data_IF_457228405605
#
_entry.id   IF_457228405605
#
_cell.length_a   1.000
_cell.length_b   1.000
_cell.length_c   1.000
_cell.angle_alpha   90.00
_cell.angle_beta   90.00
_cell.angle_gamma   90.00
#
_symmetry.space_group_name_H-M   'P 1'
#
loop_
_entity.id
_entity.type
_entity.pdbx_description
1 polymer ?
#
# COMPACT_ATOMS: atom_id res chain seq x y z
N UNK A 1 1.41 25.49 20.62
CA UNK A 1 2.04 25.40 19.39
C UNK A 1 0.77 24.83 18.70
N UNK A 2 0.61 25.12 18.02
CA UNK A 2 -0.70 24.56 16.58
C UNK A 2 -0.15 23.18 16.59
N UNK A 3 -1.44 22.18 17.03
CA UNK A 3 -0.91 20.68 16.51
C UNK A 3 -0.78 20.64 15.25
N UNK A 4 0.25 20.03 14.85
CA UNK A 4 0.69 19.24 13.22
C UNK A 4 -0.40 18.71 12.85
N UNK A 5 -1.23 18.87 11.80
CA UNK A 5 -1.91 18.63 10.75
C UNK A 5 -1.74 17.10 10.68
N UNK A 6 -2.63 16.12 10.70
CA UNK A 6 -2.60 14.25 10.37
C UNK A 6 -2.21 14.31 9.02
N UNK A 7 -1.20 13.31 8.51
CA UNK A 7 -0.82 13.12 7.40
C UNK A 7 -1.71 12.89 6.46
N UNK A 8 -2.53 11.70 6.41
CA UNK A 8 -3.65 11.45 5.79
C UNK A 8 -4.56 12.68 5.42
N UNK A 9 -5.32 13.61 6.36
CA UNK A 9 -6.09 15.07 6.28
C UNK A 9 -5.29 16.03 5.22
N UNK A 10 -4.04 15.85 5.28
CA UNK A 10 -2.96 16.61 4.70
C UNK A 10 -3.10 16.27 3.33
N UNK A 11 -2.65 15.08 3.09
CA UNK A 11 -2.29 14.14 1.38
C UNK A 11 -3.72 14.25 0.59
N UNK A 12 -5.03 13.98 1.56
CA UNK A 12 -5.99 14.25 0.95
C UNK A 12 -6.36 15.50 0.57
N UNK A 13 -6.08 16.63 1.15
CA UNK A 13 -6.71 18.30 0.80
C UNK A 13 -5.45 18.35 -0.59
N UNK A 14 -4.25 18.04 -0.16
CA UNK A 14 -3.18 18.22 -1.10
C UNK A 14 -3.59 17.72 -2.55
N UNK A 15 -3.64 16.44 -2.44
CA UNK A 15 -4.57 15.47 -3.78
C UNK A 15 -5.76 16.56 -4.44
N UNK A 16 -7.09 16.25 -3.44
CA UNK A 16 -7.89 16.93 -4.35
C UNK A 16 -8.05 18.51 -4.61
N UNK A 17 -6.95 19.39 -4.30
CA UNK A 17 -6.45 20.13 -5.02
C UNK A 17 -5.62 20.81 -6.12
N UNK A 18 -5.43 19.28 -6.35
CA UNK A 18 -4.56 19.33 -8.12
C UNK A 18 -5.18 18.21 -8.29
N UNK A 19 -7.00 17.65 -7.96
CA UNK A 19 -7.49 17.05 -8.93
C UNK A 19 -7.71 16.73 -10.52
N UNK A 20 -7.65 18.02 -10.88
CA UNK A 20 -7.36 18.41 -12.01
C UNK A 20 -6.33 17.77 -13.55
N UNK A 21 -5.53 18.19 -12.41
CA UNK A 21 -4.30 17.48 -13.05
C UNK A 21 -3.85 16.10 -13.15
N UNK A 22 -4.44 15.36 -11.52
CA UNK A 22 -4.20 13.68 -11.48
C UNK A 22 -5.32 13.18 -12.54
N UNK A 23 -6.44 14.19 -13.08
CA UNK A 23 -7.26 13.69 -13.99
C UNK A 23 -6.56 13.41 -15.41
N UNK A 24 -6.04 14.72 -16.29
CA UNK A 24 -5.53 14.73 -16.97
C UNK A 24 -4.32 13.87 -17.29
N UNK A 25 -3.39 13.89 -16.43
CA UNK A 25 -2.16 12.52 -16.31
C UNK A 25 -2.48 11.38 -16.02
N UNK A 26 -3.94 11.19 -15.36
CA UNK A 26 -4.97 9.79 -16.32
C UNK A 26 -4.77 9.41 -17.48
N UNK A 27 -5.32 10.62 -18.10
CA UNK A 27 -5.86 10.37 -19.46
C UNK A 27 -7.28 10.16 -19.42
N UNK A 28 -7.88 10.17 -20.80
CA UNK A 28 -9.44 9.74 -20.79
C UNK A 28 -8.91 7.49 -20.62
N UNK A 29 -9.54 7.48 -19.90
CA UNK A 29 -9.21 5.70 -19.67
C UNK A 29 -9.91 4.97 -20.66
N UNK A 30 -8.99 3.94 -21.11
CA UNK A 30 -10.58 2.86 -21.77
C UNK A 30 -11.50 2.40 -21.20
N UNK A 31 -12.41 1.91 -21.44
CA UNK A 31 -13.20 1.05 -20.86
C UNK A 31 -12.77 0.49 -19.87
N UNK A 32 -12.50 0.22 -18.61
CA UNK A 32 -11.91 -0.85 -17.89
C UNK A 32 -12.85 -2.31 -17.77
N UNK A 33 -12.56 -3.26 -18.39
CA UNK A 33 -12.98 -4.59 -18.57
C UNK A 33 -13.37 -5.02 -16.93
N UNK A 34 -14.24 -5.79 -16.39
CA UNK A 34 -14.52 -6.26 -15.24
C UNK A 34 -12.74 -7.30 -14.74
N UNK A 35 -12.62 -7.43 -13.72
CA UNK A 35 -11.69 -8.04 -13.55
C UNK A 35 -11.59 -10.15 -14.04
N UNK A 36 -10.19 -10.44 -14.75
CA UNK A 36 -10.02 -11.51 -15.57
C UNK A 36 -9.45 -12.94 -14.89
N UNK A 37 -8.86 -12.57 -13.80
CA UNK A 37 -8.43 -13.22 -12.67
C UNK A 37 -9.55 -14.90 -12.31
N UNK A 38 -8.92 -15.94 -12.75
CA UNK A 38 -9.68 -16.92 -12.69
C UNK A 38 -9.00 -18.23 -11.71
N UNK A 39 -7.75 -17.66 -11.25
CA UNK A 39 -7.00 -18.88 -10.62
C UNK A 39 -7.92 -19.46 -9.29
N UNK A 40 -7.43 -20.11 -8.63
CA UNK A 40 -8.37 -20.61 -7.30
C UNK A 40 -7.59 -19.63 -6.66
N UNK A 41 -9.18 -19.73 -5.37
CA UNK A 41 -7.91 -19.30 -4.51
C UNK A 41 -7.94 -20.13 -3.21
N UNK A 42 -6.39 -19.87 -2.55
CA UNK A 42 -5.48 -20.17 -1.96
C UNK A 42 -6.45 -20.53 -0.50
N UNK A 43 -6.11 -21.92 0.23
CA UNK A 43 -6.79 -21.99 1.54
C UNK A 43 -7.42 -21.55 2.45
N UNK A 44 -6.39 -20.14 2.82
CA UNK A 44 -6.27 -18.98 3.35
C UNK A 44 -7.80 -17.59 3.75
N UNK A 45 -8.19 -17.85 2.56
CA UNK A 45 -9.27 -17.67 1.89
C UNK A 45 -10.52 -17.87 1.98
N UNK A 46 -10.70 -19.53 1.90
CA UNK A 46 -11.40 -19.88 1.43
C UNK A 46 -12.53 -19.56 3.15
N UNK A 47 -14.13 -19.73 2.91
CA UNK A 47 -15.46 -19.35 3.29
C UNK A 47 -15.05 -20.27 4.70
N UNK A 48 -14.96 -21.28 4.81
CA UNK A 48 -14.61 -22.37 5.81
C UNK A 48 -13.61 -21.31 7.01
N UNK A 49 -12.66 -20.34 6.96
CA UNK A 49 -11.37 -19.45 7.39
C UNK A 49 -12.23 -18.29 8.02
N UNK A 50 -13.06 -17.73 7.63
CA UNK A 50 -14.01 -16.42 8.16
C UNK A 50 -14.60 -16.98 9.42
N UNK A 51 -14.69 -15.84 10.12
CA UNK A 51 -15.67 -16.05 11.49
C UNK A 51 -17.52 -15.55 11.39
N UNK A 52 -18.18 -15.84 11.52
CA UNK A 52 -19.66 -16.07 11.53
C UNK A 52 -19.86 -14.96 12.42
N UNK A 53 -20.09 -13.93 13.22
CA UNK A 53 -20.25 -13.24 14.08
C UNK A 53 -21.23 -12.52 13.52
N UNK A 54 -22.29 -11.87 14.30
CA UNK A 54 -23.13 -11.07 13.83
C UNK A 54 -22.64 -9.69 13.51
N UNK A 55 -23.59 -9.53 12.45
CA UNK A 55 -23.41 -7.85 11.31
C UNK A 55 -21.52 -8.37 10.42
N UNK A 56 -21.16 -9.71 10.50
CA UNK A 56 -20.47 -9.89 9.62
C UNK A 56 -20.89 -10.44 8.11
N UNK A 57 -20.89 -9.47 7.10
CA UNK A 57 -21.82 -10.54 6.31
C UNK A 57 -20.38 -10.99 4.63
N UNK A 58 -19.76 -11.59 5.10
CA UNK A 58 -18.30 -12.19 4.35
C UNK A 58 -19.36 -13.60 3.36
N UNK A 59 -20.32 -13.74 3.68
CA UNK A 59 -20.94 -14.87 3.18
C UNK A 59 -21.88 -14.73 1.84
N UNK A 60 -22.07 -12.80 1.91
CA UNK A 60 -23.31 -12.30 1.23
C UNK A 60 -22.47 -11.58 0.32
N UNK A 61 -20.94 -10.97 0.59
CA UNK A 61 -20.34 -10.23 -0.32
C UNK A 61 -19.01 -11.27 -0.93
N UNK A 62 -19.10 -12.63 -0.47
CA UNK A 62 -18.39 -13.54 -1.21
C UNK A 62 -17.93 -13.29 -2.28
N UNK A 63 -18.63 -13.30 -3.26
CA UNK A 63 -18.63 -13.19 -4.59
C UNK A 63 -18.26 -11.59 -5.30
N UNK A 64 -18.38 -10.72 -4.69
CA UNK A 64 -17.85 -9.12 -5.05
C UNK A 64 -16.34 -9.05 -4.46
N UNK A 65 -16.07 -10.05 -3.80
CA UNK A 65 -14.54 -9.74 -3.25
C UNK A 65 -13.67 -11.01 -3.74
N UNK A 66 -14.39 -11.78 -4.38
CA UNK A 66 -13.27 -12.77 -5.21
C UNK A 66 -11.96 -12.45 -5.74
N UNK A 67 -12.30 -11.55 -6.47
CA UNK A 67 -11.47 -11.20 -7.83
C UNK A 67 -9.94 -10.34 -6.29
N UNK A 68 -10.86 -9.64 -5.38
CA UNK A 68 -9.51 -9.42 -4.17
C UNK A 68 -8.64 -10.49 -3.81
N UNK A 69 -9.57 -11.89 -3.34
CA UNK A 69 -8.93 -13.10 -2.64
C UNK A 69 -8.34 -13.48 -3.80
N UNK A 70 -8.91 -14.08 -5.08
CA UNK A 70 -7.90 -14.44 -6.20
C UNK A 70 -6.57 -13.75 -6.17
N UNK A 71 -6.62 -12.42 -6.30
CA UNK A 71 -5.12 -11.87 -6.53
C UNK A 71 -4.51 -12.21 -5.38
N UNK A 72 -4.83 -11.75 -4.01
CA UNK A 72 -3.85 -12.40 -2.62
C UNK A 72 -3.64 -14.14 -3.21
N UNK A 73 -4.06 -14.70 -3.26
CA UNK A 73 -4.32 -16.05 -4.01
C UNK A 73 -3.03 -15.92 -4.61
N UNK A 74 -3.03 -15.08 -5.83
CA UNK A 74 -0.95 -15.30 -6.51
C UNK A 74 -0.44 -14.52 -5.57
N UNK A 75 -0.10 -13.83 -5.13
CA UNK A 75 0.52 -13.45 -3.87
C UNK A 75 1.48 -14.36 -2.99
N UNK A 76 0.21 -15.72 -2.96
CA UNK A 76 0.78 -16.80 -1.87
C UNK A 76 1.37 -18.09 -2.40
N UNK A 77 0.78 -18.11 -4.26
CA UNK A 77 1.34 -18.95 -4.72
C UNK A 77 2.05 -18.93 -5.81
N UNK A 78 2.85 -17.85 -6.32
CA UNK A 78 3.40 -17.49 -7.11
C UNK A 78 4.71 -17.34 -6.57
N UNK A 79 6.13 -18.16 -7.01
CA UNK A 79 7.41 -18.10 -6.99
C UNK A 79 7.56 -17.00 -6.75
N UNK A 80 7.70 -15.72 -7.73
CA UNK A 80 8.01 -14.31 -7.32
C UNK A 80 7.88 -13.54 -6.05
N UNK A 81 6.29 -13.50 -5.71
CA UNK A 81 6.22 -13.05 -4.66
C UNK A 81 6.40 -14.08 -3.29
N UNK A 82 6.61 -14.96 -3.63
CA UNK A 82 6.82 -15.89 -2.40
C UNK A 82 8.57 -15.87 -2.34
N UNK A 83 9.44 -15.35 -2.96
CA UNK A 83 10.89 -14.96 -2.13
C UNK A 83 10.62 -13.91 -0.69
N UNK A 84 9.65 -13.27 -1.03
CA UNK A 84 9.39 -12.66 0.13
C UNK A 84 9.38 -13.38 1.72
N UNK A 85 8.32 -14.16 1.33
CA UNK A 85 8.24 -15.07 2.49
C UNK A 85 8.81 -16.21 2.59
N UNK A 86 10.10 -17.02 1.24
CA UNK A 86 11.06 -17.70 1.57
C UNK A 86 12.47 -16.59 2.41
N UNK A 87 12.66 -15.68 2.06
CA UNK A 87 13.87 -14.54 2.88
C UNK A 87 13.22 -14.57 4.13
N UNK A 88 11.79 -14.34 4.53
CA UNK A 88 11.43 -14.13 6.02
C UNK A 88 11.56 -15.84 6.78
N UNK A 89 12.12 -16.61 6.09
CA UNK A 89 11.64 -18.21 6.48
C UNK A 89 13.61 -18.39 7.00
N UNK A 90 14.22 -18.51 5.59
CA UNK A 90 15.64 -18.64 5.45
C UNK A 90 16.62 -17.84 5.89
N UNK A 91 16.70 -16.72 6.00
CA UNK A 91 17.82 -15.41 6.81
C UNK A 91 18.17 -15.58 7.84
N UNK A 92 19.40 -15.41 7.53
CA UNK A 92 19.99 -15.17 9.46
C UNK A 92 19.16 -14.04 9.83
N UNK A 93 19.42 -14.19 11.40
CA UNK A 93 18.54 -12.84 12.28
C UNK A 93 19.78 -12.91 13.02
N UNK A 94 20.58 -11.29 12.43
CA UNK A 94 21.56 -10.27 13.22
C UNK A 94 20.64 -9.27 14.05
N UNK A 95 21.31 -8.92 14.69
CA UNK A 95 20.72 -8.04 15.41
C UNK A 95 21.84 -6.35 15.35
N UNK A 96 21.27 -4.85 14.96
CA UNK A 96 22.09 -4.16 14.22
C UNK A 96 22.68 -3.85 15.75
N UNK A 97 23.50 -2.27 16.10
CA UNK A 97 23.93 -1.56 16.95
C UNK A 97 23.26 -1.25 18.01
N UNK A 98 21.83 -1.25 17.50
CA UNK A 98 21.01 -0.34 18.61
C UNK A 98 19.96 -2.14 18.67
N UNK A 99 20.42 -3.11 19.08
CA UNK A 99 20.17 -4.61 19.34
C UNK A 99 18.85 -4.82 18.66
N UNK A 100 18.21 -4.14 17.38
CA UNK A 100 17.13 -4.83 16.66
C UNK A 100 17.47 -5.76 15.59
N UNK A 101 16.50 -6.62 15.55
CA UNK A 101 17.01 -7.43 14.60
C UNK A 101 16.67 -7.63 13.19
N UNK A 102 17.26 -7.87 12.41
CA UNK A 102 17.06 -7.71 10.75
C UNK A 102 17.42 -9.43 9.85
N UNK A 103 17.16 -8.85 8.70
CA UNK A 103 16.89 -10.72 8.09
C UNK A 103 18.27 -10.14 7.02
N UNK A 104 19.31 -10.93 7.02
CA UNK A 104 20.55 -11.72 6.08
C UNK A 104 19.95 -12.17 5.34
N UNK A 105 19.75 -11.96 4.01
CA UNK A 105 19.50 -12.93 2.67
C UNK A 105 20.75 -14.16 2.72
N UNK A 106 20.23 -15.51 2.75
CA UNK A 106 21.33 -16.48 2.42
C UNK A 106 20.97 -17.18 0.66
N UNK A 107 22.09 -18.02 0.52
CA UNK A 107 21.74 -18.05 -0.92
C UNK A 107 20.71 -19.76 -0.70
N UNK A 108 20.49 -19.79 -0.23
CA UNK A 108 18.85 -21.41 0.12
C UNK A 108 18.11 -20.48 -0.18
N UNK A 109 17.04 -19.37 0.30
CA UNK A 109 16.08 -18.48 0.33
C UNK A 109 15.64 -18.48 -1.43
N UNK A 110 16.43 -18.54 -2.32
CA UNK A 110 16.20 -18.58 -3.59
C UNK A 110 15.75 -19.55 -4.32
N UNK A 111 16.13 -20.74 -3.64
CA UNK A 111 16.40 -21.98 -3.97
C UNK A 111 14.75 -22.63 -4.14
N UNK A 112 14.10 -23.56 -5.47
CA UNK A 112 13.22 -24.11 -5.33
C UNK A 112 12.48 -25.28 -4.21
N UNK A 113 13.51 -25.72 -3.09
CA UNK A 113 13.04 -26.02 -2.11
C UNK A 113 12.54 -25.56 -1.08
N UNK A 114 13.25 -24.13 -1.21
CA UNK A 114 12.47 -23.13 0.00
C UNK A 114 11.67 -22.82 -0.32
N UNK A 115 11.44 -22.28 -1.60
CA UNK A 115 10.21 -22.04 -2.22
C UNK A 115 8.87 -23.46 -1.89
N UNK A 116 9.50 -24.67 -2.15
CA UNK A 116 8.81 -25.72 -2.01
C UNK A 116 7.86 -25.35 -0.09
N UNK A 117 9.02 -25.68 0.44
CA UNK A 117 8.82 -25.40 1.78
C UNK A 117 7.99 -24.13 2.36
N UNK A 118 7.96 -23.01 1.62
CA UNK A 118 7.09 -22.03 2.11
C UNK A 118 5.73 -21.70 1.42
N UNK A 119 5.50 -22.38 0.35
CA UNK A 119 4.17 -23.10 0.09
C UNK A 119 3.50 -23.94 1.05
N UNK A 120 4.51 -25.27 1.61
CA UNK A 120 3.88 -26.02 2.78
C UNK A 120 3.82 -25.43 3.74
N UNK A 121 4.12 -23.99 4.34
CA UNK A 121 4.23 -23.52 5.20
C UNK A 121 2.88 -23.20 5.28
N UNK A 122 2.73 -21.98 4.08
CA UNK A 122 1.13 -21.22 3.97
C UNK A 122 0.13 -22.19 3.83
N UNK A 123 0.15 -23.30 3.22
CA UNK A 123 -0.99 -24.51 3.13
C UNK A 123 -0.66 -25.01 4.84
N UNK A 124 -0.10 -25.14 5.93
CA UNK A 124 -0.58 -25.21 7.00
C UNK A 124 -1.28 -24.48 7.80
N UNK A 125 -0.43 -22.72 7.62
CA UNK A 125 -0.92 -21.88 8.41
C UNK A 125 -2.66 -21.84 7.62
N UNK A 126 -2.88 -22.13 6.65
CA UNK A 126 -4.61 -22.19 6.39
C UNK A 126 -5.76 -23.27 7.29
N UNK A 127 -4.72 -23.76 7.89
CA UNK A 127 -5.36 -24.75 8.98
C UNK A 127 -5.72 -23.86 9.99
N UNK A 128 -5.23 -23.09 10.52
CA UNK A 128 -5.16 -22.54 11.86
C UNK A 128 -5.62 -20.95 11.66
N UNK A 129 -5.54 -20.15 10.56
CA UNK A 129 -5.57 -18.86 10.83
C UNK A 129 -7.10 -18.25 10.63
N UNK A 130 -7.57 -17.57 11.66
CA UNK A 130 -8.94 -16.67 10.97
C UNK A 130 -8.88 -15.41 10.24
N UNK A 131 -9.90 -15.87 9.37
CA UNK A 131 -10.22 -13.83 8.84
C UNK A 131 -11.63 -13.24 9.44
N UNK A 132 -11.99 -12.07 9.30
CA UNK A 132 -13.08 -11.31 10.13
C UNK A 132 -13.07 -10.11 9.40
N UNK A 133 -14.23 -9.63 9.13
CA UNK A 133 -14.34 -7.56 9.61
C UNK A 133 -14.50 -7.82 10.79
N UNK A 134 -13.96 -6.35 11.19
CA UNK A 134 -14.00 -5.47 12.26
C UNK A 134 -15.64 -5.44 12.84
N UNK A 135 -15.83 -6.00 14.21
CA UNK A 135 -17.41 -5.63 14.86
C UNK A 135 -17.61 -3.98 14.43
N UNK A 136 -18.97 -3.47 14.90
CA UNK A 136 -19.41 -2.16 14.94
C UNK A 136 -18.75 -1.31 15.88
N UNK A 137 -18.87 -1.62 16.90
CA UNK A 137 -18.05 -0.95 18.04
C UNK A 137 -16.48 -0.71 17.74
N UNK A 138 -15.92 -1.21 17.44
CA UNK A 138 -14.56 -1.29 16.87
C UNK A 138 -13.81 -0.03 15.78
N UNK A 139 -14.86 0.29 15.14
CA UNK A 139 -14.30 1.30 13.75
C UNK A 139 -13.82 2.34 14.12
N UNK A 140 -13.23 2.70 15.76
CA UNK A 140 -12.85 3.73 15.76
C UNK A 140 -11.31 3.49 15.67
N UNK A 141 -10.98 2.57 15.46
CA UNK A 141 -9.80 2.20 15.00
C UNK A 141 -9.23 2.22 13.56
N UNK A 142 -8.35 3.50 12.92
CA UNK A 142 -8.29 3.88 11.51
C UNK A 142 -7.44 2.86 10.93
N UNK A 143 -7.39 1.49 11.33
CA UNK A 143 -6.53 0.69 10.63
C UNK A 143 -7.13 0.13 9.57
N UNK A 144 -7.04 -0.61 8.39
CA UNK A 144 -7.45 -1.14 7.31
C UNK A 144 -7.19 -2.89 7.70
N UNK A 145 -6.37 -3.22 8.58
CA UNK A 145 -6.27 -4.57 9.08
C UNK A 145 -5.81 -4.15 10.36
N UNK A 146 -5.80 -5.72 11.10
CA UNK A 146 -4.88 -5.82 11.56
C UNK A 146 -5.11 -7.28 12.33
N UNK A 147 -3.23 -8.07 12.34
CA UNK A 147 -3.20 -9.30 12.65
C UNK A 147 -2.39 -9.33 14.13
N UNK A 148 -3.49 -10.44 14.67
CA UNK A 148 -3.44 -11.15 16.30
C UNK A 148 -2.61 -12.27 16.53
N UNK A 149 -1.84 -12.33 16.78
CA UNK A 149 -0.73 -13.64 17.18
C UNK A 149 -1.63 -14.79 17.84
N UNK A 150 -3.02 -14.41 18.52
CA UNK A 150 -3.74 -15.50 18.83
C UNK A 150 -5.14 -14.72 18.78
N UNK A 151 -6.05 -15.94 18.27
CA UNK A 151 -7.52 -15.48 19.00
C UNK A 151 -7.77 -14.72 19.75
N UNK A 152 -7.47 -15.07 21.02
CA UNK A 152 -7.79 -15.03 22.16
C UNK A 152 -7.42 -12.93 22.57
N UNK A 153 -6.34 -12.53 21.69
CA UNK A 153 -5.76 -11.51 21.72
C UNK A 153 -6.63 -10.03 21.23
N UNK A 154 -7.20 -11.01 20.19
CA UNK A 154 -8.33 -9.84 20.00
C UNK A 154 -9.40 -9.62 20.82
N UNK A 155 -9.71 -7.76 21.20
CA UNK A 155 -10.02 -7.31 22.24
C UNK A 155 -11.43 -7.35 22.20
N UNK A 156 -12.17 -7.99 21.89
CA UNK A 156 -13.92 -8.81 21.52
C UNK A 156 -13.83 -10.05 21.44
N UNK A 157 -12.48 -10.93 21.50
CA UNK A 157 -12.31 -12.29 21.63
C UNK A 157 -13.70 -12.85 21.91
N UNK A 158 -14.14 -12.20 23.95
CA UNK A 158 -14.76 -12.65 24.71
C UNK A 158 -16.58 -12.70 24.00
N UNK A 159 -16.49 -12.29 23.16
CA UNK A 159 -18.11 -11.86 22.66
C UNK A 159 -18.26 -13.09 21.46
N UNK A 160 -17.28 -13.39 20.82
CA UNK A 160 -17.33 -14.60 19.91
C UNK A 160 -17.64 -15.82 20.67
N UNK A 161 -18.69 -16.29 20.25
CA UNK A 161 -19.24 -17.81 20.30
C UNK A 161 -18.09 -18.87 19.60
N UNK A 162 -17.83 -20.53 20.96
CA UNK A 162 -16.70 -21.22 19.52
C UNK A 162 -17.39 -21.76 18.12
N UNK A 163 -18.41 -21.71 18.19
CA UNK A 163 -19.48 -22.50 16.81
C UNK A 163 -19.71 -21.28 15.87
N UNK A 164 -19.11 -19.74 16.00
CA UNK A 164 -18.82 -18.55 15.21
C UNK A 164 -17.30 -18.56 14.38
N UNK A 165 -16.04 -19.57 15.17
CA UNK A 165 -14.78 -19.45 14.87
C UNK A 165 -14.79 -20.54 13.84
N UNK A 166 -13.67 -20.55 13.06
CA UNK A 166 -13.43 -21.65 12.20
C UNK A 166 -12.91 -23.08 12.93
N UNK A 167 -13.12 -24.01 12.65
CA UNK A 167 -12.49 -25.06 13.63
C UNK A 167 -10.88 -25.26 13.61
N UNK A 168 -10.09 -25.33 14.27
CA UNK A 168 -8.62 -25.62 14.22
C UNK A 168 -7.96 -26.72 15.13
N UNK A 169 -7.75 -27.82 14.78
CA UNK A 169 -7.06 -29.08 15.21
C UNK A 169 -6.69 -28.56 16.68
N UNK A 170 -6.79 -29.37 17.63
CA UNK A 170 -6.43 -29.10 18.79
C UNK A 170 -4.63 -29.24 18.77
N UNK A 171 -3.92 -28.10 19.15
CA UNK A 171 -2.72 -27.47 19.10
C UNK A 171 -1.96 -28.09 19.77
N UNK A 172 -0.82 -28.67 19.01
CA UNK A 172 0.56 -28.68 19.47
C UNK A 172 1.54 -27.77 19.84
N UNK A 173 0.77 -26.42 20.27
CA UNK A 173 1.84 -25.25 20.49
C UNK A 173 1.90 -24.39 19.41
N UNK A 174 1.01 -25.08 18.38
CA UNK A 174 1.59 -23.65 16.85
C UNK A 174 0.31 -22.57 16.96
N UNK A 175 1.08 -21.08 16.73
CA UNK A 175 0.55 -19.99 16.96
C UNK A 175 -1.04 -19.89 15.98
N UNK A 176 -2.56 -19.53 16.31
CA UNK A 176 -3.58 -19.25 15.47
C UNK A 176 -3.88 -17.92 15.32
N UNK A 177 -3.05 -17.34 14.33
CA UNK A 177 -3.12 -16.19 14.09
C UNK A 177 -4.29 -15.71 13.65
N UNK A 178 -5.10 -14.44 13.96
CA UNK A 178 -6.07 -13.62 13.38
C UNK A 178 -6.09 -12.87 12.41
N UNK A 179 -6.62 -12.37 11.70
CA UNK A 179 -6.64 -11.47 10.71
C UNK A 179 -8.16 -10.52 10.94
N UNK A 180 -7.91 -9.42 11.55
CA UNK A 180 -9.45 -8.43 11.55
C UNK A 180 -9.37 -7.40 10.67
N UNK A 181 -10.13 -7.05 9.02
CA UNK A 181 -10.42 -6.40 8.42
C UNK A 181 -11.06 -5.17 8.68
N UNK A 182 -10.79 -4.04 8.19
CA UNK A 182 -11.93 -2.93 8.38
C UNK A 182 -13.08 -3.41 7.91
N UNK A 183 -14.40 -2.94 8.72
CA UNK A 183 -15.81 -3.21 7.93
C UNK A 183 -16.24 -2.23 6.80
N UNK A 184 -15.02 -1.43 6.74
CA UNK A 184 -15.14 -0.31 5.56
C UNK A 184 -15.45 -1.47 4.36
N UNK A 185 -14.62 -1.87 4.05
CA UNK A 185 -14.82 -3.34 2.91
C UNK A 185 -15.99 -4.34 3.12
N UNK A 186 -16.16 -4.50 3.97
CA UNK A 186 -18.06 -4.98 4.64
C UNK A 186 -18.77 -4.28 4.09
N UNK A 187 -18.90 -2.98 4.35
CA UNK A 187 -19.92 -1.62 4.46
C UNK A 187 -19.70 -1.43 2.65
N UNK A 188 -18.48 -1.43 2.02
CA UNK A 188 -18.62 -1.06 0.61
C UNK A 188 -18.76 -2.00 -0.16
N UNK A 189 -18.56 -3.58 -0.06
CA UNK A 189 -18.81 -4.57 -1.23
C UNK A 189 -20.37 -4.44 -0.84
N UNK A 190 -21.00 -4.78 0.10
CA UNK A 190 -22.89 -4.66 0.59
C UNK A 190 -23.30 -3.88 0.09
N UNK A 191 -23.25 -2.73 0.08
CA UNK A 191 -23.84 -1.39 0.54
C UNK A 191 -23.89 -0.71 -0.78
N UNK A 192 -22.88 -0.08 -0.71
CA UNK A 192 -22.37 0.85 -2.06
C UNK A 192 -22.24 0.38 -3.53
N UNK A 193 -21.68 -1.41 -3.80
CA UNK A 193 -21.06 -1.87 -4.85
C UNK A 193 -22.41 -2.73 -5.28
N UNK A 194 -23.51 -2.64 -4.52
CA UNK A 194 -24.58 -3.80 -5.01
C UNK A 194 -24.54 -3.98 -6.82
N UNK A 195 -24.23 -2.99 -7.04
CA UNK A 195 -24.74 -3.04 -9.18
C UNK A 195 -22.99 -2.72 -9.24
N UNK A 196 -22.81 -4.12 -9.88
CA UNK A 196 -21.11 -3.55 -10.39
C UNK A 196 -20.69 -3.07 -11.25
N UNK A 197 -22.13 -2.06 -12.07
CA UNK A 197 -21.45 -1.04 -13.56
C UNK A 197 -21.30 0.13 -12.90
N UNK A 198 -21.82 0.65 -11.85
CA UNK A 198 -21.61 2.17 -11.91
C UNK A 198 -20.42 3.09 -11.54
N UNK A 199 -18.80 2.66 -10.98
CA UNK A 199 -17.69 2.96 -11.42
C UNK A 199 -16.73 1.59 -10.85
N UNK A 200 -16.68 1.57 -11.87
CA UNK A 200 -15.56 0.23 -12.09
C UNK A 200 -13.77 0.85 -11.69
N UNK A 201 -13.67 1.73 -11.69
CA UNK A 201 -12.66 2.26 -11.03
C UNK A 201 -12.42 2.26 -9.87
N UNK A 202 -13.46 2.54 -8.83
CA UNK A 202 -13.80 2.61 -7.90
C UNK A 202 -13.73 1.03 -6.68
N UNK A 203 -14.04 0.42 -7.50
CA UNK A 203 -14.30 -0.82 -7.65
C UNK A 203 -12.85 -1.41 -7.67
N UNK A 204 -11.79 -1.52 -8.69
CA UNK A 204 -11.00 -1.68 -8.74
C UNK A 204 -9.97 -1.17 -7.45
N UNK A 205 -10.14 -0.57 -7.11
CA UNK A 205 -9.63 0.69 -5.69
C UNK A 205 -9.78 -0.07 -4.48
N UNK A 206 -11.14 -0.80 -4.13
CA UNK A 206 -11.59 -1.57 -3.44
C UNK A 206 -10.88 -2.70 -3.18
N UNK A 207 -10.62 -3.56 -4.44
CA UNK A 207 -10.27 -5.01 -4.79
C UNK A 207 -8.59 -4.80 -4.38
N UNK A 208 -8.04 -3.31 -5.07
CA UNK A 208 -6.43 -3.82 -5.04
C UNK A 208 -6.54 -3.73 -3.38
N UNK A 209 -6.96 -2.46 -2.70
CA UNK A 209 -6.63 -2.30 -1.35
C UNK A 209 -7.15 -3.49 -0.23
N UNK A 210 -8.47 -4.14 -0.51
CA UNK A 210 -8.55 -5.41 0.42
C UNK A 210 -7.70 -6.78 0.11
N UNK A 211 -6.88 -6.88 -1.44
CA UNK A 211 -5.75 -7.40 -1.39
C UNK A 211 -4.28 -7.27 -1.15
N UNK A 212 -4.33 -6.29 -0.88
CA UNK A 212 -2.74 -5.33 -0.12
C UNK A 212 -3.17 -5.31 1.14
N UNK A 213 -4.12 -5.36 1.59
CA UNK A 213 -3.94 -5.37 3.30
C UNK A 213 -4.31 -6.85 3.55
N UNK A 214 -5.07 -7.69 2.90
CA UNK A 214 -4.79 -8.49 3.32
C UNK A 214 -2.98 -10.16 3.03
N UNK A 215 -2.28 -9.50 2.23
CA UNK A 215 -1.72 -9.90 2.09
C UNK A 215 -0.11 -9.04 3.12
N UNK A 216 -0.66 -7.87 3.62
CA UNK A 216 0.03 -6.98 4.87
C UNK A 216 -0.40 -8.19 5.97
N UNK A 217 -1.48 -8.32 5.88
CA UNK A 217 -1.90 -9.11 7.52
C UNK A 217 -1.40 -10.40 7.14
N UNK A 218 -1.70 -11.32 6.13
CA UNK A 218 -0.97 -12.41 5.89
C UNK A 218 0.88 -12.77 6.48
N UNK A 219 1.87 -11.24 5.99
CA UNK A 219 3.12 -11.44 6.33
C UNK A 219 3.18 -11.50 8.05
N UNK A 220 2.23 -10.65 8.55
CA UNK A 220 2.75 -10.81 9.86
C UNK A 220 2.02 -12.29 10.59
N UNK A 221 0.89 -12.72 10.13
CA UNK A 221 0.48 -14.24 10.50
C UNK A 221 1.41 -15.10 10.00
N UNK A 222 2.42 -15.09 9.33
CA UNK A 222 3.35 -16.06 8.88
C UNK A 222 4.51 -16.05 9.66
N UNK A 223 4.97 -15.11 9.80
CA UNK A 223 5.84 -14.36 11.28
C UNK A 223 5.63 -15.34 12.45
N UNK A 224 4.52 -14.70 12.80
CA UNK A 224 3.74 -15.64 13.98
C UNK A 224 3.69 -17.26 13.62
N UNK A 225 3.26 -17.72 12.69
CA UNK A 225 3.10 -19.38 12.59
C UNK A 225 4.13 -19.85 12.47
N UNK A 226 5.71 -19.60 11.88
CA UNK A 226 6.79 -19.71 12.01
C UNK A 226 8.08 -19.73 12.89
N UNK A 227 7.63 -18.59 13.35
CA UNK A 227 8.55 -18.62 14.58
C UNK A 227 8.28 -18.09 15.79
N UNK A 228 7.04 -18.57 15.70
CA UNK A 228 6.29 -18.03 17.15
C UNK A 228 5.96 -16.78 18.03
N UNK A 229 5.22 -16.92 19.37
CA UNK A 229 4.63 -15.83 19.87
C UNK A 229 5.92 -15.48 20.55
N UNK A 230 7.17 -16.13 20.75
CA UNK A 230 8.17 -15.51 21.69
C UNK A 230 8.65 -14.28 21.03
N UNK A 231 8.88 -13.51 21.29
CA UNK A 231 9.60 -11.44 21.54
C UNK A 231 10.96 -12.22 20.97
N UNK A 232 11.44 -11.76 19.79
CA UNK A 232 11.34 -10.21 19.77
C UNK A 232 10.20 -9.65 18.59
N UNK A 233 10.28 -8.46 18.90
CA UNK A 233 9.63 -7.48 18.02
C UNK A 233 9.68 -8.00 16.35
N UNK A 234 8.90 -7.40 15.50
CA UNK A 234 9.13 -8.12 13.94
C UNK A 234 10.61 -7.76 13.75
N UNK A 235 11.49 -8.84 12.83
CA UNK A 235 12.49 -7.74 12.47
C UNK A 235 12.48 -7.13 11.37
N UNK A 236 13.52 -6.10 11.46
CA UNK A 236 13.52 -5.28 10.00
C UNK A 236 13.94 -6.04 8.97
N UNK A 237 13.13 -6.05 7.89
CA UNK A 237 13.49 -7.01 6.55
C UNK A 237 15.01 -6.55 5.55
N UNK A 238 15.59 -5.20 6.48
CA UNK A 238 17.04 -5.21 6.02
C UNK A 238 17.52 -4.48 7.11
N UNK A 239 18.75 -4.23 7.12
CA UNK A 239 19.54 -3.55 7.90
C UNK A 239 19.39 -1.93 7.99
N UNK A 240 18.81 -1.26 6.51
CA UNK A 240 18.58 -0.26 6.23
C UNK A 240 17.08 0.47 6.90
N UNK A 241 16.84 -0.47 7.09
CA UNK A 241 14.71 -0.19 7.23
C UNK A 241 15.34 0.10 9.05
N UNK A 242 14.43 1.25 8.86
CA UNK A 242 13.71 1.83 10.37
C UNK A 242 12.72 1.83 11.23
N UNK A 243 11.89 0.24 10.51
CA UNK A 243 10.97 0.38 11.31
C UNK A 243 10.36 -1.54 11.24
N UNK A 244 10.61 -2.19 12.22
CA UNK A 244 10.55 -3.56 12.10
C UNK A 244 8.28 -3.56 11.87
N UNK A 245 8.02 -3.76 10.50
CA UNK A 245 6.99 -3.63 9.54
C UNK A 245 6.83 -4.37 8.47
N UNK A 246 6.48 -5.89 8.91
CA UNK A 246 7.07 -6.97 8.04
C UNK A 246 5.79 -6.55 6.48
N UNK A 247 4.54 -6.06 7.23
CA UNK A 247 3.84 -6.27 6.44
C UNK A 247 3.91 -5.10 5.01
N UNK A 248 4.43 -3.88 5.52
CA UNK A 248 4.78 -2.99 4.77
C UNK A 248 6.40 -2.98 3.56
N UNK A 249 7.30 -3.92 4.14
CA UNK A 249 8.27 -4.25 3.65
C UNK A 249 7.22 -5.71 2.67
N UNK A 250 6.52 -6.13 2.82
CA UNK A 250 5.88 -7.17 1.73
C UNK A 250 5.16 -6.23 0.43
N UNK A 251 4.26 -5.11 0.76
CA UNK A 251 3.97 -4.17 0.21
C UNK A 251 4.81 -3.78 -1.12
N UNK A 252 5.86 -3.38 -0.37
CA UNK A 252 7.01 -2.89 -1.33
C UNK A 252 7.52 -3.80 -1.81
N UNK A 253 7.98 -4.71 -1.47
CA UNK A 253 9.05 -6.14 -2.18
C UNK A 253 7.94 -6.77 -3.33
N UNK A 254 6.55 -6.89 -3.46
CA UNK A 254 5.36 -7.27 -3.57
C UNK A 254 4.76 -6.43 -4.67
N UNK A 255 4.28 -5.61 -4.43
CA UNK A 255 3.47 -4.70 -5.20
C UNK A 255 4.37 -3.54 -5.38
N UNK A 256 5.45 -3.43 -5.33
CA UNK A 256 6.65 -1.97 -6.06
C UNK A 256 5.99 -1.01 -4.91
N UNK A 257 5.16 -0.78 -4.08
CA UNK A 257 4.47 0.38 -3.51
C UNK A 257 3.43 -0.23 -2.20
N UNK A 258 3.65 0.83 -1.23
CA UNK A 258 2.57 0.99 -0.02
C UNK A 258 0.79 1.71 -1.03
N UNK A 259 -0.24 1.22 -1.26
CA UNK A 259 -0.99 1.87 -1.52
C UNK A 259 -1.62 2.75 -0.47
N UNK A 260 -2.08 4.13 -0.55
CA UNK A 260 -2.72 4.81 0.45
C UNK A 260 -3.58 5.17 -0.18
N UNK A 261 -5.11 5.05 0.22
CA UNK A 261 -6.28 5.73 0.20
C UNK A 261 -6.15 6.91 0.12
N UNK A 262 -6.51 8.19 -0.87
CA UNK A 262 -6.62 9.81 -0.90
C UNK A 262 -7.95 9.92 -0.05
N UNK A 263 -8.25 9.80 1.25
CA UNK A 263 -9.73 9.61 1.64
C UNK A 263 -9.31 10.40 3.20
N UNK A 264 -9.65 11.62 3.65
CA UNK A 264 -9.69 11.87 5.05
C UNK A 264 -11.14 12.25 5.16
N UNK A 265 -11.81 10.91 5.64
CA UNK A 265 -12.90 11.37 6.40
C UNK A 265 -12.67 10.29 7.12
N UNK A 266 -12.07 10.43 8.97
CA UNK A 266 -12.21 10.23 9.91
C UNK A 266 -13.99 10.38 10.11
N UNK A 267 -14.67 10.98 9.69
CA UNK A 267 -16.14 10.42 9.84
C UNK A 267 -16.97 9.66 9.19
N UNK A 268 -17.98 9.28 9.71
CA UNK A 268 -18.60 8.51 9.88
C UNK A 268 -19.37 8.79 8.26
N UNK A 269 -19.17 9.92 7.23
CA UNK A 269 -19.84 10.20 6.20
C UNK A 269 -19.23 9.85 4.87
N UNK A 270 -18.24 9.29 5.32
CA UNK A 270 -17.19 8.61 3.49
C UNK A 270 -18.95 7.16 3.58
N UNK A 271 -19.72 7.23 2.54
CA UNK A 271 -20.53 6.40 2.29
C UNK A 271 -20.01 5.35 1.86
N UNK A 272 -19.32 4.60 2.50
CA UNK A 272 -18.21 3.48 1.93
C UNK A 272 -17.34 3.65 0.93
N UNK A 273 -17.64 4.92 0.43
CA UNK A 273 -16.63 5.25 -0.92
C UNK A 273 -15.11 4.53 -0.70
N UNK A 274 -14.50 4.30 -2.39
CA UNK A 274 -12.72 4.22 -2.24
C UNK A 274 -12.56 5.13 -2.85
N UNK A 275 -11.89 6.39 -1.99
CA UNK A 275 -10.77 7.13 -3.05
C UNK A 275 -9.93 6.44 -3.76
N UNK A 276 -9.47 7.60 -4.69
CA UNK A 276 -8.46 7.47 -5.58
C UNK A 276 -7.08 7.15 -4.71
N UNK A 277 -5.85 5.95 -5.16
CA UNK A 277 -5.13 5.54 -4.29
C UNK A 277 -3.62 6.68 -4.66
N UNK A 278 -2.55 6.75 -3.67
CA UNK A 278 -1.58 7.04 -3.97
C UNK A 278 -0.66 6.37 -3.08
N UNK A 279 0.82 6.55 -4.04
CA UNK A 279 1.33 6.25 -2.72
C UNK A 279 2.40 7.06 -2.41
N UNK A 280 3.38 7.27 -1.01
CA UNK A 280 4.30 7.74 -0.63
C UNK A 280 5.79 7.52 -0.79
N UNK A 281 6.93 8.16 -0.85
CA UNK A 281 8.01 7.79 -1.41
C UNK A 281 9.03 8.92 -0.34
N UNK A 282 9.69 8.29 0.70
CA UNK A 282 10.73 8.97 1.92
C UNK A 282 11.91 9.37 1.43
N UNK A 283 12.93 10.09 0.70
CA UNK A 283 13.87 10.06 0.55
C UNK A 283 14.70 11.52 1.55
N UNK A 284 15.21 11.17 2.74
CA UNK A 284 16.22 12.34 3.48
C UNK A 284 17.57 12.48 2.65
N UNK A 285 17.62 14.12 3.05
CA UNK A 285 18.94 14.52 2.81
C UNK A 285 19.69 15.00 3.96
N UNK A 286 21.30 15.19 3.86
CA UNK A 286 22.14 15.95 5.26
C UNK A 286 22.72 16.34 4.89
N UNK A 287 22.37 17.16 3.44
CA UNK A 287 23.29 18.28 2.74
C UNK A 287 22.47 18.96 1.52
N UNK A 288 22.60 20.32 1.42
CA UNK A 288 21.86 21.02 0.53
C UNK A 288 22.08 20.13 -1.65
N UNK A 289 23.19 19.98 -1.67
CA UNK A 289 23.69 19.28 -2.33
C UNK A 289 22.98 17.52 -2.57
N UNK A 290 22.56 17.25 -1.60
CA UNK A 290 21.78 15.76 -1.52
C UNK A 290 20.37 15.92 -1.49
N UNK A 291 20.03 17.33 -1.12
CA UNK A 291 18.59 17.45 -1.89
C UNK A 291 18.36 17.78 -2.85
N UNK A 292 19.22 18.51 -3.52
CA UNK A 292 18.95 19.13 -5.05
C UNK A 292 18.97 17.47 -6.00
N UNK A 293 20.05 16.68 -5.67
CA UNK A 293 20.07 15.88 -6.31
C UNK A 293 18.89 14.47 -6.27
N UNK A 294 18.24 14.71 -4.88
CA UNK A 294 16.96 13.69 -4.86
C UNK A 294 16.13 14.33 -5.94
N UNK A 295 15.47 15.78 -5.75
CA UNK A 295 14.68 16.77 -6.16
C UNK A 295 14.95 16.85 -7.80
N UNK A 296 16.23 16.97 -8.48
CA UNK A 296 16.79 16.48 -9.90
C UNK A 296 16.20 14.59 -10.06
N UNK A 297 16.56 14.21 -9.26
CA UNK A 297 16.17 12.46 -9.83
C UNK A 297 14.71 11.84 -10.10
N UNK A 298 14.00 12.64 -8.93
CA UNK A 298 12.50 12.71 -9.25
C UNK A 298 11.79 13.72 -10.30
N UNK A 299 12.40 14.71 -10.56
CA UNK A 299 12.07 15.80 -11.89
C UNK A 299 12.63 14.90 -13.19
N UNK A 300 13.70 14.28 -13.09
CA UNK A 300 14.32 13.61 -14.34
C UNK A 300 13.33 12.38 -14.69
N UNK A 301 12.58 12.23 -13.80
CA UNK A 301 11.63 10.86 -14.26
C UNK A 301 9.84 11.07 -14.74
N UNK A 302 9.92 12.48 -14.69
CA UNK A 302 9.10 13.21 -15.44
C UNK A 302 9.39 14.04 -16.72
N UNK A 303 8.55 14.34 -17.73
CA UNK A 303 9.19 15.30 -18.71
C UNK A 303 8.68 16.39 -18.95
N UNK A 304 8.04 16.92 -16.88
CA UNK A 304 7.11 18.25 -16.78
C UNK A 304 8.03 18.74 -16.34
N UNK A 305 7.77 20.51 -16.49
CA UNK A 305 8.42 21.49 -15.86
C UNK A 305 7.64 21.49 -14.27
N UNK A 306 8.72 21.92 -13.21
CA UNK A 306 7.95 21.77 -11.65
C UNK A 306 7.42 23.58 -11.42
N UNK A 307 6.67 23.57 -10.78
CA UNK A 307 6.65 25.06 -10.09
C UNK A 307 6.15 24.61 -8.75
N UNK A 308 6.50 25.39 -7.57
CA UNK A 308 6.24 26.07 -5.83
C UNK A 308 4.71 26.97 -6.01
N UNK A 309 4.22 26.84 -7.20
CA UNK A 309 2.72 27.31 -6.88
C UNK A 309 1.92 26.82 -6.88
N UNK A 310 0.79 26.74 -5.89
CA UNK A 310 -0.22 26.00 -5.93
C UNK A 310 -1.36 25.82 -7.18
N UNK A 311 -2.76 25.49 -6.72
CA UNK A 311 -2.84 24.78 -8.37
C UNK A 311 -3.71 26.45 -8.68
N UNK A 312 -3.81 27.31 -7.76
CA UNK A 312 -4.53 29.09 -8.45
C UNK A 312 -2.79 30.09 -9.06
N UNK A 313 -1.73 29.32 -8.65
CA UNK A 313 -0.87 30.14 -9.24
C UNK A 313 -0.26 30.86 -8.02
N UNK A 314 -0.34 30.81 -6.86
CA UNK A 314 -0.30 31.47 -5.99
C UNK A 314 1.28 30.88 -5.28
N UNK A 315 1.67 31.71 -4.28
CA UNK A 315 3.01 30.86 -3.89
C UNK A 315 2.26 30.81 -2.45
N UNK A 316 2.65 29.76 -1.61
CA UNK A 316 2.08 29.62 -0.05
C UNK A 316 2.71 29.24 0.93
N UNK A 317 3.02 28.89 2.05
CA UNK A 317 3.83 28.31 3.26
C UNK A 317 2.27 26.81 3.46
N UNK A 318 3.56 25.88 3.50
CA UNK A 318 2.26 24.68 3.81
C UNK A 318 2.70 24.12 5.08
N UNK A 319 1.64 23.63 5.51
CA UNK A 319 2.05 23.12 6.84
C UNK A 319 3.02 21.66 7.28
N UNK A 320 4.10 21.56 7.83
CA UNK A 320 4.59 21.03 8.61
C UNK A 320 3.91 19.89 9.22
N UNK A 321 3.76 18.81 8.41
CA UNK A 321 3.45 17.21 8.54
C UNK A 321 3.98 16.33 9.24
N UNK A 322 4.08 15.84 10.50
CA UNK A 322 4.62 14.97 11.61
C UNK A 322 5.14 14.03 10.37
N UNK A 323 6.31 13.44 10.33
CA UNK A 323 7.18 12.32 9.51
C UNK A 323 6.66 10.75 10.15
N UNK A 324 6.02 11.20 11.14
CA UNK A 324 5.95 9.69 11.83
C UNK A 324 5.01 9.10 11.42
N UNK A 325 3.77 9.47 10.93
CA UNK A 325 2.23 9.86 10.94
C UNK A 325 2.29 9.76 9.32
N UNK A 326 3.69 9.42 8.69
CA UNK A 326 3.31 9.01 7.24
C UNK A 326 3.29 7.46 6.87
N UNK A 327 1.99 6.52 6.39
CA UNK A 327 1.78 4.98 6.20
C UNK A 327 3.06 4.83 5.93
N UNK A 328 3.74 3.42 5.74
CA UNK A 328 4.55 2.67 5.54
C UNK A 328 5.82 3.75 5.79
N UNK A 329 5.66 4.40 6.54
CA UNK A 329 6.96 5.48 7.44
C UNK A 329 8.21 3.98 7.81
N UNK A 330 8.55 3.27 7.15
CA UNK A 330 9.53 2.75 7.32
C UNK A 330 10.62 4.06 7.70
N UNK A 331 10.55 5.28 7.72
CA UNK A 331 11.49 5.92 7.35
C UNK A 331 10.75 7.48 8.16
N UNK A 332 11.29 7.10 9.92
CA UNK A 332 11.14 8.64 10.27
C UNK A 332 12.89 8.61 10.06
N UNK A 333 12.51 10.11 9.79
CA UNK A 333 14.08 10.49 9.12
C UNK A 333 14.95 10.71 10.63
N UNK A 334 16.49 10.73 10.17
CA UNK A 334 17.40 9.94 10.90
C UNK A 334 17.48 11.30 12.00
N UNK A 335 17.59 11.07 13.26
CA UNK A 335 17.97 12.74 14.03
C UNK A 335 18.96 13.45 13.36
N UNK A 336 19.56 12.94 12.76
CA UNK A 336 20.84 13.63 12.10
C UNK A 336 20.53 14.17 11.17
N UNK A 337 19.30 13.79 10.34
CA UNK A 337 18.78 14.58 8.55
C UNK A 337 18.61 15.87 9.03
N UNK A 338 18.33 16.57 8.29
CA UNK A 338 18.01 18.08 7.95
C UNK A 338 17.31 18.28 7.22
N UNK A 339 16.56 16.86 6.83
CA UNK A 339 15.07 17.06 6.01
C UNK A 339 14.66 15.67 5.23
N UNK A 340 13.46 16.19 4.50
CA UNK A 340 13.33 14.84 3.80
C UNK A 340 12.68 16.02 2.55
N UNK A 341 12.78 14.98 1.74
CA UNK A 341 11.41 15.11 0.58
C UNK A 341 10.79 13.71 0.32
N UNK A 342 9.29 14.23 0.41
CA UNK A 342 8.41 13.22 0.05
C UNK A 342 7.90 13.02 -1.26
N UNK A 343 7.85 12.32 -2.33
CA UNK A 343 6.90 12.04 -3.30
C UNK A 343 5.69 11.06 -3.40
N UNK A 344 4.61 11.90 -3.68
CA UNK A 344 3.76 11.56 -3.49
C UNK A 344 3.00 11.39 -5.12
N UNK A 345 2.82 10.15 -5.33
CA UNK A 345 2.79 9.53 -6.47
C UNK A 345 1.25 8.89 -6.68
N UNK A 346 0.27 9.47 -7.56
CA UNK A 346 -1.17 9.28 -8.18
C UNK A 346 -1.19 7.73 -8.54
N UNK A 347 -1.46 6.86 -8.41
CA UNK A 347 -1.93 5.46 -8.75
C UNK A 347 -2.67 5.71 -9.38
N UNK A 348 -2.43 5.26 -10.89
CA UNK A 348 -3.02 4.91 -11.97
C UNK A 348 -4.18 4.38 -12.16
N UNK A 349 -5.73 4.08 -12.36
CA UNK A 349 -6.09 3.23 -12.29
C UNK A 349 -6.10 1.75 -13.09
N UNK A 350 -5.54 2.40 -14.33
CA UNK A 350 -4.96 1.21 -15.36
C UNK A 350 -3.85 0.26 -14.79
N UNK A 351 -3.17 0.67 -13.95
CA UNK A 351 -2.31 -0.48 -12.98
C UNK A 351 -2.70 -1.20 -11.73
N UNK A 352 -3.36 -0.13 -11.54
CA UNK A 352 -4.47 -1.30 -10.65
C UNK A 352 -5.48 -1.94 -11.15
N UNK A 353 -6.01 -1.81 -12.32
CA UNK A 353 -7.17 -3.18 -13.25
C UNK A 353 -5.82 -4.42 -13.77
N UNK A 354 -4.94 -3.65 -13.91
CA UNK A 354 -3.71 -4.73 -14.52
C UNK A 354 -3.45 -5.99 -13.92
N UNK A 355 -3.71 -5.58 -12.16
CA UNK A 355 -3.40 -6.70 -11.38
C UNK A 355 -4.32 -7.59 -11.34
N UNK A 356 -5.44 -7.20 -11.92
CA UNK A 356 -6.34 -8.38 -12.16
C UNK A 356 -6.52 -8.62 -13.08
N UNK A 357 -5.33 -8.87 -14.27
CA UNK A 357 -5.73 -9.44 -15.92
C UNK A 357 -4.68 -10.05 -15.71
N UNK A 358 -5.43 -11.42 -16.57
CA UNK A 358 -4.66 -12.60 -16.78
C UNK A 358 -2.64 -12.90 -17.46
N UNK A 359 -3.31 -11.47 -18.22
CA UNK A 359 -2.23 -10.93 -19.01
C UNK A 359 -0.89 -10.74 -18.28
N UNK A 360 -1.42 -9.48 -16.81
CA UNK A 360 -0.23 -9.56 -16.26
C UNK A 360 1.12 -10.42 -15.82
N UNK A 361 0.21 -11.35 -15.04
CA UNK A 361 0.57 -12.43 -14.63
C UNK A 361 1.09 -13.56 -15.69
N UNK A 362 0.73 -13.11 -16.17
CA UNK A 362 1.91 -14.20 -17.66
C UNK A 362 3.04 -14.25 -17.65
N UNK A 363 2.91 -12.27 -17.85
CA UNK A 363 4.39 -11.48 -18.25
C UNK A 363 5.51 -11.74 -16.72
N UNK A 364 4.54 -11.74 -15.68
CA UNK A 364 5.31 -11.70 -14.74
C UNK A 364 6.15 -13.09 -14.31
N UNK A 365 5.39 -14.02 -15.20
CA UNK A 365 5.54 -15.67 -14.81
C UNK A 365 6.85 -15.92 -15.78
N UNK A 366 7.15 -15.49 -17.23
CA UNK A 366 7.89 -15.04 -18.61
C UNK A 366 9.12 -14.51 -17.60
N UNK A 367 8.87 -13.22 -16.80
CA UNK A 367 10.29 -12.62 -16.64
C UNK A 367 10.36 -13.34 -15.22
N UNK A 368 9.99 -13.86 -14.78
CA UNK A 368 10.44 -15.01 -13.47
C UNK A 368 11.32 -15.88 -14.01
N UNK A 369 10.79 -16.72 -14.89
CA UNK A 369 11.50 -18.05 -15.51
C UNK A 369 12.65 -17.37 -16.39
N UNK A 370 12.78 -16.17 -17.00
CA UNK A 370 13.82 -15.76 -17.50
C UNK A 370 14.91 -15.28 -17.38
N UNK A 371 14.16 -14.44 -15.51
CA UNK A 371 15.38 -13.79 -15.53
C UNK A 371 16.16 -13.71 -14.16
N UNK A 372 15.28 -14.98 -13.36
CA UNK A 372 15.30 -15.59 -12.17
C UNK A 372 15.15 -14.19 -11.20
N UNK A 373 14.69 -13.36 -10.78
CA UNK A 373 14.08 -12.53 -10.04
C UNK A 373 12.81 -11.74 -10.26
N UNK A 374 12.58 -11.06 -9.55
CA UNK A 374 11.05 -11.09 -8.58
C UNK A 374 10.94 -9.51 -9.21
N UNK A 375 10.46 -8.60 -10.14
CA UNK A 375 10.21 -7.10 -10.35
C UNK A 375 8.63 -6.99 -10.26
N UNK A 376 8.19 -6.16 -9.30
CA UNK A 376 6.45 -5.88 -9.39
C UNK A 376 5.98 -5.18 -10.53
N UNK A 377 5.11 -4.87 -11.15
CA UNK A 377 4.66 -4.27 -11.98
C UNK A 377 5.32 -2.90 -11.89
N UNK A 378 5.92 -1.85 -12.55
CA UNK A 378 5.95 -0.41 -12.36
C UNK A 378 4.87 0.52 -12.63
N UNK A 379 5.18 1.54 -11.58
CA UNK A 379 3.85 2.43 -11.72
C UNK A 379 3.69 3.23 -13.26
N UNK A 380 4.74 2.89 -13.79
CA UNK A 380 4.80 3.97 -15.00
C UNK A 380 4.83 5.32 -14.63
N UNK A 381 4.80 6.45 -15.90
CA UNK A 381 4.14 7.58 -15.24
C UNK A 381 2.95 7.90 -14.46
N UNK A 382 3.21 8.66 -13.28
CA UNK A 382 2.30 9.21 -12.19
C UNK A 382 2.57 10.29 -12.31
N UNK A 383 1.76 11.09 -12.19
CA UNK A 383 1.32 12.68 -11.33
C UNK A 383 2.01 12.38 -10.44
N UNK A 384 2.87 13.61 -9.81
CA UNK A 384 3.65 13.38 -8.41
C UNK A 384 4.09 14.77 -7.93
N UNK A 385 3.72 14.85 -6.95
CA UNK A 385 3.55 16.13 -5.68
C UNK A 385 5.15 15.56 -4.70
N UNK A 386 5.62 16.47 -4.80
CA UNK A 386 7.70 16.69 -3.86
C UNK A 386 6.33 17.56 -2.89
N UNK A 387 7.04 16.73 -1.59
CA UNK A 387 6.66 17.44 -0.28
C UNK A 387 8.41 17.73 0.37
N UNK A 388 8.84 18.69 0.33
CA UNK A 388 9.97 19.08 0.73
C UNK A 388 9.98 19.77 2.11
N UNK A 389 10.43 19.10 3.25
CA UNK A 389 10.77 19.49 4.27
C UNK A 389 11.74 19.87 5.22
N UNK A 390 12.12 21.35 5.96
CA UNK A 390 13.39 21.25 6.01
C UNK A 390 13.16 21.30 7.35
N UNK A 391 13.91 21.84 8.69
CA UNK A 391 13.65 22.56 9.69
C UNK A 391 13.16 23.96 9.56
N UNK A 392 13.49 24.49 8.82
CA UNK A 392 13.39 26.35 8.66
C UNK A 392 11.97 26.09 7.86
N UNK A 393 11.58 25.51 7.06
CA UNK A 393 10.90 25.77 5.48
C UNK A 393 10.24 24.18 4.97
N UNK A 394 8.77 24.40 4.76
CA UNK A 394 8.35 23.53 4.13
C UNK A 394 7.41 23.57 2.61
N UNK A 395 8.32 23.50 1.44
CA UNK A 395 7.81 23.31 0.44
C UNK A 395 6.62 22.58 -0.23
N UNK A 396 6.09 22.71 -1.58
CA UNK A 396 5.45 21.24 -2.17
C UNK A 396 5.84 22.30 -4.08
N UNK A 397 6.33 21.35 -5.03
CA UNK A 397 6.73 20.88 -6.52
C UNK A 397 5.71 19.89 -6.70
N UNK A 398 5.04 20.87 -7.77
CA UNK A 398 4.16 19.64 -8.54
C UNK A 398 4.36 20.27 -9.90
N UNK A 399 4.33 19.19 -11.23
CA UNK A 399 4.86 19.74 -12.07
C UNK A 399 3.42 20.41 -12.90
N UNK A 400 3.97 21.05 -14.09
CA UNK A 400 2.87 22.03 -14.79
C UNK A 400 2.56 21.70 -16.04
N UNK A 401 1.16 21.44 -16.25
CA UNK A 401 0.72 20.86 -17.53
C UNK A 401 0.07 22.06 -18.28
N UNK A 402 0.54 22.05 -19.74
CA UNK A 402 0.66 23.05 -20.49
C UNK A 402 -1.01 23.59 -20.84
N UNK A 403 -1.64 22.18 -21.31
CA UNK A 403 -3.67 22.62 -20.80
C UNK A 403 -4.57 23.25 -19.92
N UNK A 404 -3.96 23.42 -18.40
CA UNK A 404 -4.44 23.85 -17.97
C UNK A 404 -3.90 25.75 -17.82
N UNK A 405 -5.34 26.29 -17.53
CA UNK A 405 -4.91 28.16 -18.01
C UNK A 405 -3.84 28.48 -17.14
N UNK A 406 -4.07 28.16 -15.85
CA UNK A 406 -2.99 28.69 -14.42
C UNK A 406 -1.25 28.13 -15.41
N UNK A 407 -1.61 27.29 -15.46
CA UNK A 407 -0.04 26.36 -15.55
C UNK A 407 0.84 26.82 -17.08
N UNK A 408 -0.32 27.29 -18.20
CA UNK A 408 0.16 27.31 -18.91
C UNK A 408 0.50 29.06 -19.11
N UNK A 409 -0.09 30.13 -18.19
CA UNK A 409 0.07 31.29 -17.70
C UNK A 409 1.55 31.26 -17.11
N UNK A 410 1.73 30.26 -16.15
CA UNK A 410 3.03 30.45 -15.37
C UNK A 410 4.09 30.11 -17.11
N UNK A 411 3.95 29.14 -17.34
CA UNK A 411 5.24 28.30 -18.33
C UNK A 411 5.57 30.04 -19.52
N UNK A 412 4.31 30.49 -20.09
CA UNK A 412 4.72 31.60 -20.88
C UNK A 412 5.11 32.58 -19.81
N UNK A 413 4.98 33.40 -18.76
CA UNK A 413 5.84 33.48 -17.99
C UNK A 413 7.34 33.71 -17.75
N UNK A 414 7.60 32.10 -17.49
CA UNK A 414 8.62 32.02 -17.98
C UNK A 414 9.47 32.18 -18.76
N UNK A 415 8.79 31.65 -19.85
CA UNK A 415 9.81 31.92 -20.55
C UNK A 415 9.85 33.06 -21.68
N UNK A 416 9.32 33.76 -21.22
CA UNK A 416 9.67 35.66 -21.49
C UNK A 416 10.74 36.15 -20.68
N UNK A 417 10.97 35.62 -19.43
CA UNK A 417 11.70 36.01 -18.67
C UNK A 417 13.09 35.16 -18.73
N UNK A 418 13.36 34.30 -19.35
CA UNK A 418 14.42 33.35 -19.62
C UNK A 418 14.74 34.08 -21.77
N UNK A 419 14.17 35.06 -21.70
CA UNK A 419 14.64 35.83 -23.58
C UNK A 419 14.08 34.83 -24.22
N UNK A 420 13.05 33.79 -24.34
CA UNK A 420 12.73 32.68 -25.33
C UNK A 420 11.61 33.50 -26.06
N UNK A 421 11.46 33.25 -27.58
CA UNK A 421 10.99 33.88 -28.41
C UNK A 421 9.37 33.80 -27.86
N UNK A 422 8.95 35.11 -28.29
CA UNK A 422 7.57 35.27 -27.92
C UNK A 422 6.43 34.57 -28.61
N UNK A 423 6.10 33.82 -28.28
CA UNK A 423 4.36 32.67 -29.49
C UNK A 423 4.03 33.82 -30.04
N UNK A 424 4.23 34.02 -31.32
CA UNK A 424 3.74 34.68 -32.55
C UNK A 424 2.09 34.47 -32.05
N UNK A 425 1.15 35.28 -31.75
CA UNK A 425 -0.70 35.25 -31.52
C UNK A 425 -0.65 34.47 -33.17
N UNK A 426 -1.65 33.70 -33.06
CA UNK A 426 -2.58 32.64 -33.66
C UNK A 426 -3.73 33.32 -33.74
#
# INVERSE_FOLDING_TARGET
MAKSPSVEPFLFYLLEEFRWHVREYHGHQPTQRLPSLTNPVHPIFKLERWATYPGQHFVEIYQRILPALQLASLFLCEDGPLLWYSRLTFSERRLNSAGKAYLVPTPYYTTPQALALVKTNLKNLSKVITLMFAPQDLHKKRNWGTTYHRRENMPFFHELRAQNLPSIPPSSGIANPSIVLSRRFDTFFRKTFATPHQNLDEYYRALLMLASVIGHEVAHSYNFFVHGAYEPLEPFWDITEKSGELGYSWQWNVLGCVPLPMGSKTSDDDKGRFCPLATVRIEEYYSKASQERIVHTIKACTNAEFTQRDSSGNRRTWPAVDVTEFRGSTWCPDDTAMGFVASILSIRPRWIAGWFQQTLWKNIKINWTQKQYYLPPSLGECFVIMYDRSASATYIQRPLHPKNVVDAKILRHRRVREGGPNPVKK
#
